data_IF_665682430498
#
_entry.id   IF_665682430498
#
_cell.length_a   1.000
_cell.length_b   1.000
_cell.length_c   1.000
_cell.angle_alpha   90.00
_cell.angle_beta   90.00
_cell.angle_gamma   90.00
#
_symmetry.space_group_name_H-M   'P 1'
#
loop_
_entity.id
_entity.type
_entity.pdbx_description
1 polymer ?
#
# COMPACT_ATOMS: atom_id res chain seq x y z
N UNK A 1 9.15 24.97 42.55
CA UNK A 1 9.53 25.84 41.15
C UNK A 1 10.57 25.03 40.16
N UNK A 2 9.81 24.50 39.75
CA UNK A 2 10.90 22.69 39.32
C UNK A 2 10.30 23.48 37.23
N UNK A 3 11.97 23.90 37.24
CA UNK A 3 11.62 24.17 35.43
C UNK A 3 11.37 23.22 34.68
N UNK A 4 10.27 23.21 33.96
CA UNK A 4 9.91 22.63 32.75
C UNK A 4 11.02 22.58 31.41
N UNK A 5 12.11 21.92 31.45
CA UNK A 5 12.69 21.87 30.51
C UNK A 5 11.42 21.48 29.32
N UNK A 6 11.61 22.48 28.27
CA UNK A 6 10.76 22.65 26.87
C UNK A 6 11.66 21.14 26.11
N UNK A 7 11.06 19.79 26.34
CA UNK A 7 11.46 18.63 24.87
C UNK A 7 11.12 19.55 23.87
N UNK A 8 11.64 20.85 23.26
CA UNK A 8 11.65 20.44 21.91
C UNK A 8 11.84 19.68 21.26
N UNK A 9 11.38 18.57 20.98
CA UNK A 9 11.27 17.67 20.15
C UNK A 9 11.43 17.74 18.61
N UNK A 10 12.77 17.96 18.45
CA UNK A 10 13.37 18.65 16.61
C UNK A 10 12.83 17.00 16.22
N UNK A 11 11.74 16.91 15.11
CA UNK A 11 11.08 16.40 14.24
C UNK A 11 12.05 16.39 13.29
N UNK A 12 13.24 16.35 13.42
CA UNK A 12 14.37 15.66 12.04
C UNK A 12 13.90 14.68 11.43
N UNK A 13 13.84 14.50 9.93
CA UNK A 13 13.78 13.07 9.49
C UNK A 13 14.56 12.63 9.25
N UNK A 14 15.08 11.61 10.31
CA UNK A 14 16.13 10.60 10.35
C UNK A 14 15.57 9.33 10.63
N UNK A 15 17.06 8.58 10.65
CA UNK A 15 16.90 6.73 11.22
C UNK A 15 15.98 6.60 12.53
N UNK A 16 15.58 7.75 13.33
CA UNK A 16 14.55 7.37 14.67
C UNK A 16 13.45 7.09 14.13
N UNK A 17 12.48 8.13 12.80
CA UNK A 17 11.37 7.65 12.66
C UNK A 17 11.06 6.32 11.79
N UNK A 18 12.29 6.04 11.12
CA UNK A 18 11.96 4.54 10.56
C UNK A 18 12.16 3.99 11.63
N UNK A 19 12.76 3.66 12.04
CA UNK A 19 12.90 2.53 13.38
C UNK A 19 11.32 3.10 14.20
N UNK A 20 11.02 4.01 14.81
CA UNK A 20 9.43 4.17 15.07
C UNK A 20 8.01 3.59 14.43
N UNK A 21 8.73 3.77 12.69
CA UNK A 21 8.08 3.20 11.53
C UNK A 21 7.42 1.88 11.94
N UNK A 22 8.47 1.46 11.71
CA UNK A 22 8.91 -0.53 12.11
C UNK A 22 8.03 -0.50 13.19
N UNK A 23 8.10 -0.06 14.60
CA UNK A 23 7.61 -0.56 15.35
C UNK A 23 6.22 -0.39 15.27
N UNK A 24 5.42 0.31 14.17
CA UNK A 24 3.90 0.34 14.30
C UNK A 24 3.67 -0.50 13.10
N UNK A 25 4.15 -0.81 12.11
CA UNK A 25 4.18 -2.58 11.36
C UNK A 25 3.34 -3.74 12.13
N UNK A 26 3.59 -3.94 13.32
CA UNK A 26 3.14 -5.58 13.80
C UNK A 26 1.62 -4.83 13.88
N UNK A 27 1.40 -3.80 14.68
CA UNK A 27 0.12 -2.59 14.89
C UNK A 27 -0.93 -2.77 13.51
N UNK A 28 -0.23 -2.99 12.62
CA UNK A 28 -0.92 -2.64 10.74
C UNK A 28 -1.62 -4.36 10.87
N UNK A 29 -1.00 -5.49 11.11
CA UNK A 29 -1.34 -6.51 10.65
C UNK A 29 -1.96 -7.48 12.36
N UNK A 30 -2.23 -6.65 13.34
CA UNK A 30 -2.64 -7.40 14.76
C UNK A 30 -3.97 -8.33 14.21
N UNK A 31 -4.99 -8.02 13.50
CA UNK A 31 -6.02 -8.55 13.08
C UNK A 31 -5.64 -9.37 11.69
N UNK A 32 -4.36 -10.22 11.78
CA UNK A 32 -4.36 -11.37 10.64
C UNK A 32 -4.98 -11.15 9.35
N UNK A 33 -5.91 -11.87 9.51
CA UNK A 33 -6.55 -12.99 8.64
C UNK A 33 -7.37 -12.11 7.08
N UNK A 34 -7.87 -11.31 7.33
CA UNK A 34 -8.29 -10.13 5.87
C UNK A 34 -6.94 -9.74 5.40
N UNK A 35 -6.13 -9.22 6.42
CA UNK A 35 -5.22 -8.34 5.72
C UNK A 35 -3.76 -8.73 5.68
N UNK A 36 -3.65 -9.97 5.73
CA UNK A 36 -2.68 -10.82 4.97
C UNK A 36 -3.13 -10.96 3.63
N UNK A 37 -4.64 -11.53 3.74
CA UNK A 37 -5.05 -12.17 2.45
C UNK A 37 -4.74 -10.72 1.46
N UNK A 38 -5.10 -9.92 1.76
CA UNK A 38 -5.54 -8.50 0.58
C UNK A 38 -3.82 -8.03 0.82
N UNK A 39 -2.69 -8.31 1.68
CA UNK A 39 -1.72 -8.09 0.86
C UNK A 39 -0.94 -8.47 -0.20
N UNK A 40 -1.20 -10.08 0.34
CA UNK A 40 -0.89 -10.86 -0.64
C UNK A 40 -1.30 -10.83 -1.96
N UNK A 41 -2.59 -10.72 -2.02
CA UNK A 41 -3.26 -10.90 -3.07
C UNK A 41 -2.89 -9.13 -4.02
N UNK A 42 -2.62 -8.42 -3.23
CA UNK A 42 -2.34 -7.17 -3.70
C UNK A 42 -0.59 -7.18 -4.94
N UNK A 43 -0.12 -8.39 -3.82
CA UNK A 43 1.11 -8.25 -4.56
C UNK A 43 1.35 -8.93 -5.26
N UNK A 44 0.19 -10.27 -5.33
CA UNK A 44 0.04 -10.94 -6.56
C UNK A 44 -0.05 -10.60 -7.99
N UNK A 45 -0.91 -9.74 -7.92
CA UNK A 45 -1.73 -8.64 -8.74
C UNK A 45 -0.42 -7.80 -9.38
N UNK A 46 0.11 -7.17 -8.49
CA UNK A 46 1.47 -6.36 -8.76
C UNK A 46 2.74 -6.97 -9.66
N UNK A 47 2.96 -8.31 -8.99
CA UNK A 47 3.68 -9.35 -10.09
C UNK A 47 3.34 -9.72 -11.36
N UNK A 48 2.07 -9.88 -11.49
CA UNK A 48 1.17 -9.74 -12.30
C UNK A 48 0.97 -9.17 -13.33
N UNK A 49 0.72 -8.13 -13.11
CA UNK A 49 0.89 -6.99 -14.16
C UNK A 49 2.21 -6.62 -14.54
N UNK A 50 3.47 -6.48 -13.53
CA UNK A 50 4.90 -6.71 -14.08
C UNK A 50 5.01 -7.68 -15.18
N UNK A 51 4.65 -9.21 -15.08
CA UNK A 51 4.50 -9.49 -16.27
C UNK A 51 4.33 -9.30 -17.68
N UNK A 52 2.53 -9.01 -17.49
CA UNK A 52 1.98 -8.75 -18.72
C UNK A 52 2.45 -7.57 -19.43
N UNK A 53 2.96 -6.62 -18.62
CA UNK A 53 3.84 -5.59 -19.04
C UNK A 53 4.81 -5.83 -20.04
N UNK A 54 5.98 -6.41 -19.28
CA UNK A 54 6.61 -7.37 -20.08
C UNK A 54 6.33 -8.14 -21.58
N UNK A 55 5.71 -9.11 -21.20
CA UNK A 55 4.79 -9.40 -22.50
C UNK A 55 4.39 -8.94 -23.71
N UNK A 56 3.86 -7.53 -22.89
CA UNK A 56 2.78 -6.19 -23.81
C UNK A 56 4.01 -5.82 -24.55
N UNK A 57 5.07 -5.43 -24.34
CA UNK A 57 6.53 -4.73 -24.88
C UNK A 57 6.75 -5.42 -26.43
N UNK A 58 6.80 -7.02 -25.99
CA UNK A 58 6.98 -8.37 -26.89
C UNK A 58 6.10 -8.33 -28.28
N UNK A 59 4.79 -8.07 -27.47
CA UNK A 59 3.80 -7.77 -28.61
C UNK A 59 3.32 -6.89 -29.76
N UNK A 60 3.57 -5.25 -28.97
CA UNK A 60 3.68 -5.11 -30.15
C UNK A 60 5.00 -4.87 -30.96
N UNK A 61 5.97 -5.64 -30.70
CA UNK A 61 7.01 -5.88 -31.87
C UNK A 61 6.47 -6.28 -32.78
N UNK A 62 6.02 -7.61 -32.36
CA UNK A 62 4.92 -8.73 -33.65
C UNK A 62 4.24 -7.98 -34.31
N UNK A 63 3.16 -7.17 -33.64
CA UNK A 63 2.13 -6.61 -34.42
C UNK A 63 3.51 -5.55 -35.82
N UNK A 64 4.22 -5.00 -35.48
CA UNK A 64 5.16 -4.30 -36.28
C UNK A 64 5.53 -5.09 -37.70
N UNK A 65 6.06 -5.99 -36.87
CA UNK A 65 7.01 -7.15 -38.17
C UNK A 65 5.90 -8.02 -38.94
N UNK A 66 4.86 -7.70 -38.73
CA UNK A 66 3.28 -8.81 -39.47
C UNK A 66 3.18 -7.82 -40.04
N UNK A 67 2.76 -6.73 -39.82
CA UNK A 67 2.23 -5.63 -40.90
C UNK A 67 3.48 -4.78 -41.60
N UNK A 68 5.01 -5.33 -41.28
CA UNK A 68 5.76 -5.27 -42.26
C UNK A 68 5.54 -6.01 -43.93
N UNK A 69 5.39 -7.03 -43.47
CA UNK A 69 5.37 -8.40 -43.90
C UNK A 69 4.04 -8.70 -44.63
N UNK A 70 3.20 -7.89 -44.05
CA UNK A 70 1.63 -7.75 -45.77
C UNK A 70 1.28 -9.01 -45.36
N UNK A 71 1.24 -9.46 -44.05
CA UNK A 71 0.16 -11.16 -44.04
C UNK A 71 -0.78 -10.12 -43.07
N UNK A 72 -2.08 -10.49 -44.04
CA UNK A 72 -3.37 -10.00 -43.34
C UNK A 72 -3.56 -10.54 -42.54
N UNK A 73 -3.78 -11.95 -42.61
CA UNK A 73 -4.70 -13.03 -41.80
C UNK A 73 -3.79 -13.12 -40.82
N UNK A 74 -2.37 -13.19 -40.78
CA UNK A 74 -1.81 -13.12 -39.33
C UNK A 74 -1.62 -11.70 -38.67
N UNK A 75 -2.07 -10.55 -39.45
CA UNK A 75 -2.12 -9.56 -38.84
C UNK A 75 -3.45 -9.50 -37.65
N UNK A 76 -4.74 -10.25 -38.14
CA UNK A 76 -6.09 -9.93 -37.39
C UNK A 76 -5.67 -10.62 -36.37
N UNK A 77 -5.25 -12.12 -36.40
CA UNK A 77 -5.06 -12.81 -35.45
C UNK A 77 -4.35 -12.46 -34.17
N UNK A 78 -3.08 -11.74 -34.06
CA UNK A 78 -2.24 -11.11 -33.72
C UNK A 78 -2.46 -9.61 -33.05
N UNK A 79 -3.87 -9.04 -33.66
CA UNK A 79 -4.22 -7.78 -32.87
C UNK A 79 -5.40 -8.20 -32.08
N UNK A 80 -6.07 -9.38 -32.55
CA UNK A 80 -7.70 -9.78 -31.87
C UNK A 80 -6.87 -10.68 -30.09
N UNK A 81 -5.61 -11.31 -30.26
CA UNK A 81 -4.60 -11.65 -29.09
C UNK A 81 -4.16 -10.19 -27.89
N UNK A 82 -3.64 -9.54 -28.88
CA UNK A 82 -2.77 -8.21 -28.63
C UNK A 82 -4.30 -7.62 -27.60
N UNK A 83 -5.83 -7.22 -28.43
CA UNK A 83 -6.78 -6.81 -27.91
C UNK A 83 -7.26 -7.49 -25.88
N UNK A 84 -7.14 -8.77 -26.41
CA UNK A 84 -7.18 -9.48 -25.02
C UNK A 84 -6.18 -9.45 -24.16
N UNK A 85 -5.17 -9.41 -23.88
CA UNK A 85 -4.01 -8.98 -23.31
C UNK A 85 -4.43 -7.57 -22.80
N UNK A 86 -4.29 -6.62 -23.45
CA UNK A 86 -4.38 -5.20 -22.68
C UNK A 86 -5.95 -5.14 -22.26
N UNK A 87 -6.85 -6.14 -22.36
CA UNK A 87 -8.05 -6.02 -21.82
C UNK A 87 -8.03 -6.59 -20.62
N UNK A 88 -7.35 -7.70 -20.24
CA UNK A 88 -5.86 -8.30 -19.39
C UNK A 88 -5.74 -7.52 -18.08
N UNK A 89 -4.62 -6.67 -18.61
CA UNK A 89 -3.92 -6.19 -18.17
C UNK A 89 -5.09 -4.72 -17.42
N UNK A 90 -5.76 -3.73 -18.05
CA UNK A 90 -6.46 -3.58 -17.50
C UNK A 90 -7.19 -3.46 -16.60
N UNK A 91 -7.55 -5.04 -16.23
CA UNK A 91 -8.91 -5.72 -15.45
C UNK A 91 -7.45 -5.81 -14.54
N UNK A 92 -6.38 -6.63 -14.32
CA UNK A 92 -5.17 -6.66 -13.69
C UNK A 92 -4.90 -4.74 -12.64
N UNK A 93 -4.84 -3.95 -13.52
CA UNK A 93 -4.61 -2.66 -13.15
C UNK A 93 -5.71 -2.26 -11.59
N UNK A 94 -6.92 -2.33 -12.40
CA UNK A 94 -8.33 -2.32 -11.65
C UNK A 94 -8.09 -3.04 -10.12
N UNK A 95 -7.84 -4.42 -10.07
CA UNK A 95 -7.53 -5.30 -9.07
C UNK A 95 -6.91 -4.95 -7.91
N UNK A 96 -5.40 -4.52 -8.84
CA UNK A 96 -4.26 -3.80 -8.27
C UNK A 96 -4.83 -2.65 -6.69
N UNK A 97 -5.57 -1.56 -7.43
CA UNK A 97 -6.22 -0.54 -7.09
C UNK A 97 -7.26 -0.69 -6.05
N UNK A 98 -7.83 -1.49 -6.21
CA UNK A 98 -9.63 -2.50 -5.65
C UNK A 98 -8.62 -2.63 -3.94
N UNK A 99 -7.54 -3.48 -4.18
CA UNK A 99 -6.82 -4.61 -3.52
C UNK A 99 -6.23 -3.28 -2.23
N UNK A 100 -5.24 -2.73 -2.58
CA UNK A 100 -5.11 -1.14 -2.27
C UNK A 100 -5.59 -0.98 -1.11
N UNK A 101 -6.53 -0.31 -1.72
CA UNK A 101 -8.22 0.52 -1.13
C UNK A 101 -8.13 -0.50 -0.12
N UNK A 102 -8.97 -1.86 -0.29
CA UNK A 102 -9.22 -2.70 0.73
C UNK A 102 -8.31 -2.76 1.67
N UNK A 103 -6.83 -3.22 1.56
CA UNK A 103 -5.68 -3.21 2.16
C UNK A 103 -5.25 -1.78 3.35
N UNK A 104 -5.49 -0.26 2.68
CA UNK A 104 -5.78 0.62 2.95
C UNK A 104 -6.48 0.80 4.64
N UNK A 105 -8.05 0.52 4.15
CA UNK A 105 -8.93 0.66 5.22
C UNK A 105 -9.32 -0.31 5.89
N UNK A 106 -8.51 -2.09 5.84
CA UNK A 106 -7.87 -2.70 7.25
C UNK A 106 -6.62 -2.36 7.68
N UNK A 107 -6.20 -1.38 7.25
CA UNK A 107 -4.54 -1.11 7.85
C UNK A 107 -5.23 0.35 8.94
N UNK A 108 -5.93 0.82 8.26
CA UNK A 108 -6.38 2.24 9.31
C UNK A 108 -7.24 1.97 10.54
N UNK A 109 -8.39 0.50 9.80
CA UNK A 109 -9.36 0.07 11.30
C UNK A 109 -8.34 -0.77 12.22
N UNK A 110 -7.32 -1.12 11.89
CA UNK A 110 -6.12 -2.32 12.97
C UNK A 110 -5.39 -1.10 13.55
N UNK A 111 -4.90 -0.23 13.10
CA UNK A 111 -3.85 1.17 13.74
C UNK A 111 -4.77 1.53 14.50
N UNK A 112 -6.11 2.20 13.85
CA UNK A 112 -6.84 3.19 15.04
C UNK A 112 -7.30 2.45 16.09
N UNK A 113 -7.95 0.88 15.75
CA UNK A 113 -8.31 0.17 17.28
C UNK A 113 -7.10 0.10 18.17
N UNK A 114 -6.21 -0.58 17.45
CA UNK A 114 -4.64 -0.97 18.54
C UNK A 114 -4.49 0.14 19.28
N UNK A 115 -4.31 1.44 18.49
CA UNK A 115 -4.24 2.76 19.29
C UNK A 115 -5.17 3.28 20.38
N UNK A 116 -6.59 3.07 19.97
CA UNK A 116 -7.63 3.35 20.77
C UNK A 116 -7.47 2.22 22.18
N UNK A 117 -7.28 1.39 22.28
CA UNK A 117 -6.72 0.26 23.18
C UNK A 117 -5.78 0.88 24.09
N UNK A 118 -4.68 0.93 23.02
CA UNK A 118 -3.60 1.38 24.28
C UNK A 118 -4.15 2.73 24.88
N UNK A 119 -4.99 3.80 24.12
CA UNK A 119 -4.79 5.06 24.87
C UNK A 119 -5.77 4.90 26.03
N UNK A 120 -6.74 3.86 26.34
CA UNK A 120 -7.17 3.81 27.43
C UNK A 120 -7.28 2.61 28.43
N UNK A 121 -5.83 1.96 27.99
CA UNK A 121 -5.29 1.50 28.60
C UNK A 121 -4.26 1.85 30.25
N UNK A 122 -4.16 1.50 31.19
CA UNK A 122 -3.46 1.86 32.26
C UNK A 122 -4.14 3.05 32.56
N UNK A 123 -4.60 3.87 32.50
CA UNK A 123 -5.21 5.43 32.41
C UNK A 123 -4.39 6.65 31.86
N UNK A 124 -3.49 5.37 30.44
CA UNK A 124 -2.74 6.34 29.96
C UNK A 124 -3.48 8.10 29.19
N UNK A 125 -4.36 7.55 29.07
CA UNK A 125 -5.56 9.16 28.57
C UNK A 125 -5.58 9.66 29.88
N UNK A 126 -5.16 9.94 30.78
CA UNK A 126 -5.42 10.09 32.55
C UNK A 126 -3.40 11.30 32.10
N UNK A 127 -2.53 10.30 31.86
CA UNK A 127 -1.75 10.70 32.39
C UNK A 127 -0.41 11.28 31.39
N UNK A 128 -1.36 11.43 30.07
CA UNK A 128 -0.80 12.33 29.00
C UNK A 128 -2.07 13.61 29.05
N UNK A 129 -3.09 13.96 29.60
CA UNK A 129 -3.70 15.31 29.73
C UNK A 129 -3.55 15.74 30.75
N UNK A 130 -3.25 14.87 31.56
CA UNK A 130 -3.02 15.58 33.25
C UNK A 130 -1.65 15.71 34.04
N UNK A 131 -0.68 14.80 33.74
CA UNK A 131 0.19 14.69 34.17
C UNK A 131 1.82 15.17 33.41
N UNK A 132 1.91 14.57 32.27
CA UNK A 132 2.39 15.04 30.89
C UNK A 132 1.74 16.11 29.87
N UNK A 133 1.47 17.25 30.25
CA UNK A 133 1.28 18.38 29.39
C UNK A 133 2.42 18.73 28.79
N UNK A 134 3.06 17.98 27.75
CA UNK A 134 4.13 18.63 27.37
C UNK A 134 3.66 19.50 25.98
N UNK A 135 2.61 20.02 26.19
CA UNK A 135 1.99 20.81 24.89
C UNK A 135 1.53 20.00 23.76
N UNK A 136 1.22 18.78 23.56
CA UNK A 136 0.38 18.12 22.76
C UNK A 136 -1.20 18.58 23.32
N UNK A 137 -1.19 19.43 22.69
CA UNK A 137 -2.73 20.22 22.36
C UNK A 137 -3.82 18.87 21.66
N UNK A 138 -4.94 18.57 22.42
CA UNK A 138 -5.51 17.61 22.64
C UNK A 138 -6.13 18.76 21.62
N UNK A 139 -7.07 18.14 20.04
CA UNK A 139 -7.47 18.61 19.41
C UNK A 139 -9.17 19.09 19.80
#
# INVERSE_FOLDING_TARGET
MSKISRVQQSYRFGWKVLVRFITLVPLLFARRRYTIAFAILTLGCAIGNEVVAQKSGTITGKIYKHLLNRDEKAFWETFAAATAIYAGQCLILACIALFSWCLYLCFRKNLVTSLHDLYFDNNVYYTINGIEDQGIDNP
#
